data_IF_040600562643
#
_entry.id   IF_040600562643
#
_cell.length_a   1.000
_cell.length_b   1.000
_cell.length_c   1.000
_cell.angle_alpha   90.00
_cell.angle_beta   90.00
_cell.angle_gamma   90.00
#
_symmetry.space_group_name_H-M   'P 1'
#
loop_
_entity.id
_entity.type
_entity.pdbx_description
1 polymer ?
#
# COMPACT_ATOMS: atom_id res chain seq x y z
N UNK A 1 -17.00 38.87 -39.46
CA UNK A 1 -15.87 38.64 -39.06
C UNK A 1 -15.47 39.82 -38.07
N UNK A 2 -15.28 39.05 -36.85
CA UNK A 2 -14.85 38.43 -36.08
C UNK A 2 -14.84 38.44 -34.65
N UNK A 3 -15.74 38.20 -33.57
CA UNK A 3 -15.68 38.48 -32.61
C UNK A 3 -16.59 37.20 -31.46
N UNK A 4 -15.77 35.75 -31.53
CA UNK A 4 -15.83 34.99 -31.06
C UNK A 4 -14.84 33.69 -30.49
N UNK A 5 -13.46 34.19 -29.97
CA UNK A 5 -12.12 34.28 -29.61
C UNK A 5 -11.85 34.23 -28.45
N UNK A 6 -13.09 34.59 -27.35
CA UNK A 6 -12.59 34.51 -25.86
C UNK A 6 -12.83 34.51 -24.72
N UNK A 7 -12.80 32.47 -25.39
CA UNK A 7 -13.97 32.34 -23.83
C UNK A 7 -13.36 31.00 -23.44
N UNK A 8 -12.43 30.04 -23.82
CA UNK A 8 -11.89 28.83 -24.04
C UNK A 8 -10.70 28.39 -23.10
N UNK A 9 -9.91 29.68 -22.58
CA UNK A 9 -9.01 29.57 -22.03
C UNK A 9 -8.45 29.70 -20.82
N UNK A 10 -9.47 29.23 -19.68
CA UNK A 10 -9.63 29.37 -18.31
C UNK A 10 -9.97 28.10 -17.50
N UNK A 11 -11.09 27.43 -18.40
CA UNK A 11 -11.06 26.10 -17.85
C UNK A 11 -9.94 24.73 -17.80
N UNK A 12 -9.34 25.21 -18.36
CA UNK A 12 -7.90 24.35 -18.86
C UNK A 12 -7.09 23.99 -17.14
N UNK A 13 -6.89 24.99 -16.42
CA UNK A 13 -5.53 25.05 -15.46
C UNK A 13 -6.63 24.22 -14.03
N UNK A 14 -7.49 24.31 -14.05
CA UNK A 14 -8.42 23.45 -12.91
C UNK A 14 -8.05 21.86 -13.09
N UNK A 15 -7.82 21.75 -14.45
CA UNK A 15 -7.66 20.02 -14.76
C UNK A 15 -6.10 19.27 -14.65
N UNK A 16 -5.16 20.20 -14.20
CA UNK A 16 -3.83 19.78 -13.97
C UNK A 16 -3.50 19.65 -13.16
N UNK A 17 -3.85 20.14 -12.06
CA UNK A 17 -3.54 19.99 -10.63
C UNK A 17 -4.01 19.05 -9.44
N UNK A 18 -4.63 18.18 -10.34
CA UNK A 18 -4.88 16.81 -9.38
C UNK A 18 -3.98 15.41 -9.82
N UNK A 19 -2.87 15.38 -9.46
CA UNK A 19 -2.67 14.07 -8.98
C UNK A 19 -1.04 13.86 -8.38
N UNK A 20 -1.66 15.33 -7.08
CA UNK A 20 -0.46 15.25 -6.28
C UNK A 20 -0.57 14.21 -4.53
N UNK A 21 -1.39 13.58 -4.69
CA UNK A 21 -2.38 13.40 -3.40
C UNK A 21 -2.00 11.53 -3.69
N UNK A 22 -1.44 11.29 -2.74
CA UNK A 22 -1.62 9.71 -1.88
C UNK A 22 -0.27 8.84 -2.36
N UNK A 23 0.85 9.55 -2.87
CA UNK A 23 1.95 8.59 -2.82
C UNK A 23 2.62 8.65 -0.64
N UNK A 24 2.02 7.56 0.10
CA UNK A 24 2.54 7.38 0.86
C UNK A 24 4.06 6.96 0.98
N UNK A 25 4.97 8.09 1.83
CA UNK A 25 6.36 6.87 1.35
C UNK A 25 6.92 5.66 2.00
N UNK A 26 7.69 5.56 2.25
CA UNK A 26 8.98 4.76 3.00
C UNK A 26 8.65 4.60 4.32
N UNK A 27 8.33 3.58 5.50
CA UNK A 27 8.28 4.35 6.90
C UNK A 27 9.18 3.66 7.18
N UNK A 28 10.49 4.11 8.29
CA UNK A 28 11.91 3.73 8.91
C UNK A 28 11.97 2.31 9.02
N UNK A 29 12.61 1.41 8.42
CA UNK A 29 12.56 0.08 8.23
C UNK A 29 11.54 -0.44 7.65
N UNK A 30 10.68 0.03 6.62
CA UNK A 30 9.31 -0.95 6.37
C UNK A 30 9.47 -0.11 4.94
N UNK A 31 9.28 -1.03 4.05
CA UNK A 31 9.10 -0.61 2.73
C UNK A 31 7.65 -0.84 2.39
N UNK A 32 7.22 0.25 1.77
CA UNK A 32 5.87 0.59 0.92
C UNK A 32 5.52 -0.02 -0.60
N UNK A 33 4.76 -1.34 -0.47
CA UNK A 33 4.63 -1.68 -1.37
C UNK A 33 3.64 -1.11 -2.29
N UNK A 34 2.93 -0.05 -1.74
CA UNK A 34 1.66 0.61 -2.64
C UNK A 34 0.19 -0.20 -1.48
N UNK A 35 -1.16 0.45 -2.70
CA UNK A 35 -2.25 0.20 -2.18
C UNK A 35 -2.75 -1.51 -1.89
N UNK A 36 -3.94 -1.53 -1.00
CA UNK A 36 -4.32 -2.49 -1.22
C UNK A 36 -3.29 -3.47 0.45
N UNK A 37 -4.40 -4.65 0.53
CA UNK A 37 -3.39 -5.67 1.74
C UNK A 37 -2.76 -6.74 1.31
N UNK A 38 -1.77 -6.85 1.94
CA UNK A 38 0.05 -7.07 2.16
C UNK A 38 -0.59 -8.96 1.53
N UNK A 39 0.09 -9.65 0.56
CA UNK A 39 -0.11 -10.55 0.84
C UNK A 39 1.56 -10.99 0.10
N UNK A 40 1.27 -12.64 0.52
CA UNK A 40 2.67 -13.61 0.36
C UNK A 40 2.50 -13.53 -0.89
N UNK A 41 3.56 -14.27 -1.75
CA UNK A 41 3.87 -14.75 -3.56
C UNK A 41 3.14 -15.69 -3.76
N UNK A 42 2.03 -16.14 -3.22
CA UNK A 42 0.86 -16.89 -3.33
C UNK A 42 -0.36 -16.21 -3.53
N UNK A 43 -0.15 -15.15 -3.55
CA UNK A 43 -1.55 -14.24 -2.99
C UNK A 43 -2.52 -14.08 -1.81
N UNK A 44 -2.00 -15.06 -1.13
CA UNK A 44 -2.81 -14.95 0.53
C UNK A 44 -2.04 -14.03 1.38
N UNK A 45 -3.07 -13.54 2.20
CA UNK A 45 -3.29 -12.81 3.16
C UNK A 45 -2.78 -13.10 4.91
N UNK A 46 -1.87 -12.58 4.99
CA UNK A 46 -1.26 -12.67 6.58
C UNK A 46 -2.47 -12.44 7.72
N UNK A 47 -1.83 -13.06 8.75
CA UNK A 47 -3.01 -13.07 9.84
C UNK A 47 -2.75 -11.47 10.56
N UNK A 48 -3.43 -11.21 11.30
CA UNK A 48 -3.16 -9.91 11.64
C UNK A 48 -4.23 -9.58 13.15
N UNK A 49 -3.18 -8.64 13.90
CA UNK A 49 -3.66 -7.81 15.11
C UNK A 49 -3.79 -6.43 15.02
N UNK A 50 -5.15 -5.76 14.94
CA UNK A 50 -5.23 -4.49 14.26
C UNK A 50 -5.85 -3.59 15.56
N UNK A 51 -5.45 -2.51 16.12
CA UNK A 51 -5.63 -1.66 17.19
C UNK A 51 -7.26 -1.14 16.49
N UNK A 52 -8.07 -1.18 17.87
CA UNK A 52 -9.33 -0.31 17.69
C UNK A 52 -9.39 0.99 17.45
N UNK A 53 -7.94 1.83 18.03
CA UNK A 53 -7.82 3.13 18.07
C UNK A 53 -7.16 3.39 16.73
N UNK A 54 -7.60 4.94 16.51
CA UNK A 54 -7.03 5.57 15.30
C UNK A 54 -5.55 6.26 15.62
N UNK A 55 -4.54 6.00 14.68
CA UNK A 55 -3.14 6.69 14.35
C UNK A 55 -3.36 7.66 13.30
N UNK A 56 -2.28 8.58 13.81
CA UNK A 56 -2.22 9.95 12.88
C UNK A 56 -1.49 9.59 11.26
N UNK A 57 -0.64 7.97 11.29
CA UNK A 57 -0.34 8.49 10.09
C UNK A 57 0.59 6.82 10.33
N UNK A 58 1.03 6.42 9.20
CA UNK A 58 1.59 5.05 9.36
C UNK A 58 2.75 4.94 9.89
N UNK A 59 3.77 6.22 10.42
CA UNK A 59 4.81 5.97 11.08
C UNK A 59 4.33 5.89 12.28
N UNK A 60 3.42 6.13 13.23
CA UNK A 60 3.42 6.23 14.30
C UNK A 60 2.59 4.84 14.27
N UNK A 61 1.82 4.73 13.72
CA UNK A 61 0.98 3.32 13.61
C UNK A 61 2.46 2.21 13.28
N UNK A 62 3.45 2.32 13.04
CA UNK A 62 4.65 1.26 13.15
C UNK A 62 5.89 1.66 14.08
N UNK A 63 5.94 2.43 14.54
CA UNK A 63 6.67 2.70 15.55
C UNK A 63 5.83 2.79 16.87
N UNK A 64 4.92 3.04 17.45
CA UNK A 64 4.37 3.35 18.53
C UNK A 64 3.58 1.38 18.68
N UNK A 65 2.83 0.84 17.79
CA UNK A 65 1.80 -0.38 17.94
C UNK A 65 3.06 -1.38 17.17
N UNK A 66 3.27 -1.80 16.04
CA UNK A 66 3.70 -2.62 15.53
C UNK A 66 5.09 -2.94 15.76
N UNK A 67 6.08 -2.34 16.12
CA UNK A 67 7.39 -2.34 16.46
C UNK A 67 7.45 -3.11 17.84
N UNK A 68 6.65 -3.13 18.65
CA UNK A 68 6.97 -4.06 19.80
C UNK A 68 7.18 -5.90 19.76
N UNK A 69 6.44 -5.63 17.84
CA UNK A 69 6.33 -7.53 17.49
C UNK A 69 7.62 -7.44 16.62
N UNK A 70 8.68 -6.58 16.43
CA UNK A 70 9.85 -6.72 15.69
C UNK A 70 10.80 -7.45 16.19
N UNK A 71 10.67 -8.30 16.97
CA UNK A 71 11.44 -9.29 17.30
C UNK A 71 11.41 -10.75 17.34
N UNK A 72 9.99 -10.83 16.63
CA UNK A 72 8.65 -12.07 16.13
C UNK A 72 8.91 -12.37 15.36
N UNK A 73 9.84 -13.92 15.11
CA UNK A 73 9.92 -14.34 13.55
C UNK A 73 8.76 -14.57 12.60
N UNK A 74 7.65 -14.35 13.19
CA UNK A 74 6.49 -14.67 12.44
C UNK A 74 5.70 -13.29 11.91
N UNK A 75 6.52 -11.80 12.59
CA UNK A 75 6.66 -10.71 11.99
C UNK A 75 6.71 -9.98 10.36
N UNK A 76 5.79 -9.64 9.89
CA UNK A 76 5.97 -9.61 8.57
C UNK A 76 6.23 -7.85 7.80
N UNK A 77 5.61 -7.30 8.84
CA UNK A 77 5.03 -5.88 8.50
C UNK A 77 3.69 -5.26 8.79
N UNK A 78 3.07 -4.16 8.17
CA UNK A 78 2.04 -3.69 8.72
C UNK A 78 1.34 -2.96 7.63
N UNK A 79 -0.19 -3.07 7.74
CA UNK A 79 -1.03 -2.38 7.29
C UNK A 79 -1.25 -0.76 7.89
N UNK A 80 -1.40 0.11 7.24
CA UNK A 80 -2.32 1.30 7.74
C UNK A 80 -2.92 1.86 6.56
N UNK A 81 -4.55 1.58 7.21
CA UNK A 81 -6.30 1.70 6.59
C UNK A 81 -6.23 3.46 6.33
N UNK A 82 -6.99 3.48 5.12
CA UNK A 82 -7.31 4.80 5.16
C UNK A 82 -8.48 5.32 6.24
N UNK A 83 -8.92 4.30 7.28
CA UNK A 83 -10.01 4.86 8.94
C UNK A 83 -8.80 5.02 10.08
N UNK A 84 -7.16 5.04 9.46
CA UNK A 84 -6.36 5.50 10.18
C UNK A 84 -6.17 4.16 11.39
N UNK A 85 -6.33 3.36 11.13
CA UNK A 85 -6.75 1.94 11.79
C UNK A 85 -5.20 1.50 11.25
N UNK A 86 -4.14 0.41 12.79
CA UNK A 86 -2.63 0.32 12.52
C UNK A 86 -3.36 -1.59 12.61
N UNK A 87 -2.92 -2.04 11.68
CA UNK A 87 -2.96 -3.32 11.80
C UNK A 87 -1.53 -4.51 11.43
N UNK A 88 -1.29 -4.89 12.45
CA UNK A 88 0.12 -5.90 12.72
C UNK A 88 0.50 -7.49 11.90
N UNK A 89 1.09 -7.70 10.99
CA UNK A 89 0.74 -8.66 10.30
C UNK A 89 2.00 -9.68 10.67
N UNK A 90 1.85 -11.07 10.46
CA UNK A 90 1.85 -12.50 10.92
C UNK A 90 1.76 -13.65 10.34
N UNK A 91 2.44 -14.19 10.14
CA UNK A 91 2.44 -15.98 9.33
C UNK A 91 1.33 -16.57 10.06
N UNK A 92 1.04 -16.93 8.62
CA UNK A 92 -0.59 -18.08 9.93
C UNK A 92 0.31 -18.68 10.93
N UNK A 93 -0.97 -19.00 11.88
CA UNK A 93 -1.10 -19.44 13.02
C UNK A 93 -0.10 -18.97 14.29
N UNK A 94 0.86 -17.79 13.64
CA UNK A 94 1.59 -17.36 14.37
C UNK A 94 1.69 -16.51 14.95
N UNK A 95 0.45 -15.59 15.01
CA UNK A 95 0.11 -14.01 15.91
C UNK A 95 0.20 -14.60 17.22
N UNK A 96 0.82 -13.78 17.76
CA UNK A 96 1.01 -13.98 19.49
C UNK A 96 -0.61 -13.51 19.96
N UNK A 97 -0.73 -14.01 21.15
CA UNK A 97 -1.97 -13.78 21.65
C UNK A 97 -2.02 -12.20 22.04
N UNK A 98 -3.26 -11.91 22.08
CA UNK A 98 -3.50 -10.22 22.81
C UNK A 98 -4.60 -10.26 24.15
N UNK A 99 -4.33 -9.61 24.90
CA UNK A 99 -5.13 -9.74 25.81
C UNK A 99 -6.06 -8.42 25.63
N UNK A 100 -7.21 -8.81 25.74
CA UNK A 100 -8.41 -8.07 25.24
C UNK A 100 -9.67 -8.66 25.92
N UNK A 101 -10.67 -7.04 26.43
CA UNK A 101 -11.60 -7.24 26.96
C UNK A 101 -12.78 -7.78 26.09
N UNK A 102 -13.85 -8.45 25.85
CA UNK A 102 -14.70 -8.62 25.06
C UNK A 102 -16.03 -7.76 25.10
N UNK A 103 -15.96 -6.99 26.48
CA UNK A 103 -17.14 -6.18 26.18
C UNK A 103 -16.35 -4.54 25.50
N UNK A 104 -15.10 -4.34 25.73
CA UNK A 104 -15.02 -3.45 24.60
C UNK A 104 -13.51 -3.44 23.77
N UNK A 105 -13.21 -4.37 23.13
CA UNK A 105 -12.18 -4.75 22.06
C UNK A 105 -11.13 -3.73 22.25
N UNK A 106 -10.01 -3.75 22.63
CA UNK A 106 -8.87 -3.22 22.39
C UNK A 106 -7.85 -3.83 20.57
N UNK A 107 -8.20 -4.70 20.85
CA UNK A 107 -7.68 -5.48 19.51
C UNK A 107 -8.79 -5.95 18.31
N UNK A 108 -8.57 -6.27 17.39
CA UNK A 108 -9.44 -7.01 16.43
C UNK A 108 -8.14 -7.84 15.86
N UNK A 109 -8.47 -9.35 15.71
CA UNK A 109 -7.76 -10.27 15.42
C UNK A 109 -8.53 -10.94 14.49
N UNK A 110 -7.45 -11.85 13.60
CA UNK A 110 -8.43 -12.96 12.34
C UNK A 110 -6.69 -13.70 11.77
N UNK A 111 -7.49 -14.54 11.53
CA UNK A 111 -6.15 -15.57 11.14
C UNK A 111 -6.51 -15.77 9.63
N UNK A 112 -5.13 -16.26 8.75
CA UNK A 112 -5.71 -16.38 7.00
C UNK A 112 -3.65 -17.13 7.28
N UNK A 113 -3.88 -17.34 6.35
CA UNK A 113 -2.63 -18.28 5.42
C UNK A 113 -1.67 -17.89 4.58
N UNK A 114 -1.32 -16.15 4.69
CA UNK A 114 -0.10 -15.97 4.49
C UNK A 114 0.97 -16.51 5.05
N UNK A 115 2.32 -16.69 4.35
CA UNK A 115 3.37 -17.14 4.74
C UNK A 115 4.48 -16.34 4.11
N UNK A 116 6.14 -16.39 5.09
CA UNK A 116 6.87 -15.71 4.64
C UNK A 116 6.97 -14.11 4.26
N UNK A 117 8.02 -13.72 3.71
CA UNK A 117 8.42 -12.35 3.54
C UNK A 117 6.87 -11.52 2.51
N UNK A 118 6.69 -10.39 2.97
CA UNK A 118 5.28 -9.84 1.99
C UNK A 118 6.10 -9.94 1.07
N UNK A 119 5.19 -10.32 -0.35
CA UNK A 119 5.51 -9.92 -1.65
C UNK A 119 4.99 -8.90 -2.65
N UNK A 120 3.57 -8.70 -2.59
CA UNK A 120 2.83 -7.99 -3.07
C UNK A 120 1.61 -7.05 -2.46
N UNK A 121 0.79 -6.74 -2.96
CA UNK A 121 -0.64 -5.89 -2.79
C UNK A 121 -1.95 -6.77 -3.17
N UNK A 122 -2.86 -6.82 -2.75
CA UNK A 122 -4.06 -6.79 -3.84
C UNK A 122 -4.56 -5.76 -4.46
N UNK A 123 -4.14 -4.88 -4.25
CA UNK A 123 -4.28 -3.90 -5.09
C UNK A 123 -5.80 -2.98 -4.87
N UNK A 124 -6.56 -3.64 -3.89
CA UNK A 124 -7.71 -3.62 -3.54
C UNK A 124 -7.49 -2.13 -2.79
N UNK A 125 -8.23 -0.71 -2.70
CA UNK A 125 -8.52 0.49 -2.33
C UNK A 125 -8.71 0.24 -0.73
N UNK A 126 -8.19 0.43 -0.09
CA UNK A 126 -8.62 0.63 1.68
C UNK A 126 -7.15 0.68 2.66
N UNK A 127 -6.40 0.13 2.68
CA UNK A 127 -5.26 -0.15 3.13
C UNK A 127 -3.60 0.53 2.38
N UNK A 128 -2.33 0.46 3.33
CA UNK A 128 -1.09 0.99 2.17
C UNK A 128 -0.36 -0.48 2.99
N UNK A 129 0.46 -1.01 2.33
CA UNK A 129 0.59 -2.31 2.95
C UNK A 129 2.32 -1.81 2.83
N UNK A 130 3.24 -2.02 4.19
CA UNK A 130 4.42 -2.23 4.63
C UNK A 130 5.16 -3.27 4.95
N UNK A 131 6.15 -3.51 3.98
CA UNK A 131 7.06 -4.92 4.51
C UNK A 131 7.89 -4.37 5.68
N UNK A 132 8.32 -5.39 6.58
CA UNK A 132 9.37 -4.82 7.45
C UNK A 132 10.40 -5.31 6.42
N UNK A 133 11.65 -4.85 7.05
CA UNK A 133 13.08 -5.05 6.76
C UNK A 133 14.07 -4.32 5.84
N UNK A 134 15.47 -4.30 6.64
CA UNK A 134 16.42 -2.99 6.49
C UNK A 134 16.49 -2.12 4.97
N UNK A 135 16.07 -2.96 3.93
CA UNK A 135 16.58 -2.72 2.73
C UNK A 135 15.32 -2.08 2.09
N UNK A 136 14.38 -1.25 2.49
CA UNK A 136 13.35 -0.26 2.28
C UNK A 136 13.64 0.28 1.24
N UNK A 137 14.77 0.38 1.23
CA UNK A 137 15.66 1.64 0.04
C UNK A 137 15.35 1.17 -1.45
N UNK A 138 15.06 0.03 -1.89
CA UNK A 138 14.87 -0.80 -2.79
C UNK A 138 13.98 -0.89 -3.44
N UNK A 139 12.72 -0.66 -3.66
CA UNK A 139 12.00 -1.06 -4.58
C UNK A 139 10.90 0.27 -5.32
N UNK A 140 11.52 0.93 -5.87
CA UNK A 140 11.07 1.80 -7.08
C UNK A 140 10.21 0.70 -7.56
N UNK A 141 8.82 0.63 -7.24
CA UNK A 141 7.47 -0.17 -8.12
C UNK A 141 7.53 0.76 -9.00
N UNK A 142 8.39 0.47 -10.27
CA UNK A 142 8.38 0.82 -12.03
C UNK A 142 6.84 0.48 -11.96
N UNK A 143 5.86 1.24 -11.84
CA UNK A 143 4.52 0.77 -12.71
C UNK A 143 4.98 0.55 -13.94
N UNK A 144 4.85 -0.99 -14.62
CA UNK A 144 5.16 -1.17 -15.94
C UNK A 144 3.40 -0.73 -16.70
N UNK A 145 4.12 0.23 -16.82
CA UNK A 145 2.78 0.81 -18.48
C UNK A 145 3.76 0.06 -19.30
N UNK A 146 3.33 -0.80 -19.65
CA UNK A 146 2.94 -1.35 -21.27
C UNK A 146 2.91 -0.27 -22.05
N UNK A 147 3.27 0.10 -22.39
CA UNK A 147 2.89 1.23 -24.29
C UNK A 147 3.43 0.14 -24.73
N UNK A 148 2.30 -0.76 -25.52
CA UNK A 148 2.61 -1.15 -26.83
C UNK A 148 2.84 -0.03 -27.79
N UNK A 149 4.02 0.22 -28.09
CA UNK A 149 4.40 0.67 -29.48
C UNK A 149 4.72 0.01 -30.64
N UNK A 150 3.10 0.14 -31.18
CA UNK A 150 2.62 -0.59 -32.57
C UNK A 150 3.42 0.16 -33.49
N UNK A 151 4.54 -0.32 -34.08
CA UNK A 151 6.21 0.44 -34.94
C UNK A 151 4.87 -0.06 -36.63
N UNK A 152 4.43 1.17 -37.09
CA UNK A 152 3.89 1.13 -38.77
C UNK A 152 5.35 1.09 -39.15
N UNK A 153 5.48 -0.07 -40.19
CA UNK A 153 6.49 -0.07 -41.12
C UNK A 153 5.62 -0.13 -42.37
N UNK A 154 5.65 1.52 -42.84
CA UNK A 154 5.50 1.26 -44.29
C UNK A 154 6.74 1.20 -44.92
N UNK A 155 6.61 -0.02 -45.69
CA UNK A 155 7.39 -0.20 -47.09
C UNK A 155 7.19 0.55 -48.56
N UNK A 156 8.25 1.55 -48.46
CA UNK A 156 8.00 2.00 -49.57
C UNK A 156 8.50 1.22 -50.82
N UNK A 157 7.93 0.75 -51.90
CA UNK A 157 8.34 0.07 -53.02
C UNK A 157 8.89 0.61 -54.14
N UNK A 158 9.97 1.35 -54.62
CA UNK A 158 10.50 1.63 -55.81
C UNK A 158 10.08 0.74 -56.61
N UNK A 159 9.94 1.17 -58.18
CA UNK A 159 9.75 0.94 -59.25
C UNK A 159 9.87 1.80 -60.33
#
# INVERSE_FOLDING_TARGET
MNSHRLALFELATFLLLLPFVLCQGDVNNYGNLGRGSCTDTRGQFYSYIQRTEKFPDASTCASAECAKYSNAESYRGFEFSVSKRCTCLFDADRMPPVDNSAENPEYLSKTYNGQGGVAGTSGTPGAWCYRFGKNSANMGSTAGFFVATIMSTTFLFVV
#
